data_IF_021467462911
#
_entry.id   IF_021467462911
#
_cell.length_a   1.000
_cell.length_b   1.000
_cell.length_c   1.000
_cell.angle_alpha   90.00
_cell.angle_beta   90.00
_cell.angle_gamma   90.00
#
_symmetry.space_group_name_H-M   'P 1'
#
loop_
_entity.id
_entity.type
_entity.pdbx_description
1 polymer ?
#
# COMPACT_ATOMS: atom_id res chain seq x y z
N UNK A 1 4.82 12.24 -29.37
CA UNK A 1 3.73 11.79 -30.12
C UNK A 1 2.45 12.33 -29.73
N UNK A 2 1.62 12.57 -30.41
CA UNK A 2 0.44 12.97 -29.99
C UNK A 2 -0.85 12.22 -30.11
N UNK A 3 -1.31 12.27 -29.17
CA UNK A 3 -2.30 10.98 -29.41
C UNK A 3 -4.05 11.89 -29.42
N UNK A 4 -4.84 10.92 -29.94
CA UNK A 4 -6.13 11.01 -30.13
C UNK A 4 -6.93 10.81 -28.99
N UNK A 5 -7.35 12.06 -28.40
CA UNK A 5 -8.29 11.88 -27.06
C UNK A 5 -9.89 11.62 -27.67
N UNK A 6 -10.25 10.64 -27.30
CA UNK A 6 -11.32 9.78 -27.12
C UNK A 6 -12.25 10.42 -25.98
N UNK A 7 -13.90 11.25 -26.07
CA UNK A 7 -14.58 11.53 -25.02
C UNK A 7 -15.90 10.93 -25.38
N UNK A 8 -16.35 10.16 -24.28
CA UNK A 8 -17.58 9.50 -24.27
C UNK A 8 -18.57 10.44 -23.35
N UNK A 9 -20.10 10.13 -23.79
CA UNK A 9 -20.88 11.12 -23.52
C UNK A 9 -22.50 9.90 -23.88
N UNK A 10 -23.17 9.60 -23.11
CA UNK A 10 -24.46 8.95 -23.58
C UNK A 10 -24.16 7.50 -24.02
N UNK A 11 -24.74 7.80 -25.52
CA UNK A 11 -24.81 6.82 -26.82
C UNK A 11 -23.58 7.28 -27.96
N UNK A 12 -23.22 8.29 -27.24
CA UNK A 12 -21.80 9.13 -28.36
C UNK A 12 -20.50 9.00 -28.08
N UNK A 13 -19.40 9.19 -28.82
CA UNK A 13 -18.20 9.13 -28.92
C UNK A 13 -17.71 10.31 -29.25
N UNK A 14 -16.85 11.28 -29.44
CA UNK A 14 -16.16 12.44 -30.04
C UNK A 14 -14.56 11.75 -29.89
N UNK A 15 -14.04 12.26 -31.33
CA UNK A 15 -12.67 12.22 -30.58
C UNK A 15 -11.98 13.39 -31.49
N UNK A 16 -10.80 13.57 -30.33
CA UNK A 16 -9.91 14.97 -31.18
C UNK A 16 -8.78 14.99 -31.18
N UNK A 17 -8.08 15.22 -32.11
CA UNK A 17 -6.41 15.34 -32.38
C UNK A 17 -6.34 16.58 -32.42
N UNK A 18 -4.73 16.43 -32.11
CA UNK A 18 -4.51 18.14 -32.02
C UNK A 18 -5.19 19.43 -31.09
N UNK A 19 -5.94 18.74 -30.29
CA UNK A 19 -7.34 20.00 -29.24
C UNK A 19 -8.57 19.92 -30.69
N UNK A 20 -8.38 19.69 -31.85
CA UNK A 20 -9.23 19.72 -32.59
C UNK A 20 -10.38 18.71 -32.72
N UNK A 21 -11.52 18.98 -32.85
CA UNK A 21 -12.90 17.74 -33.06
C UNK A 21 -12.56 16.95 -34.23
N UNK A 22 -12.27 15.44 -34.87
CA UNK A 22 -12.36 15.54 -35.86
C UNK A 22 -13.75 14.87 -36.98
N UNK A 23 -13.09 15.22 -37.64
CA UNK A 23 -14.66 15.74 -39.15
C UNK A 23 -14.93 14.33 -38.93
N UNK A 24 -16.16 14.25 -38.59
CA UNK A 24 -17.38 12.91 -38.70
C UNK A 24 -17.27 12.30 -37.34
N UNK A 25 -16.73 13.07 -36.13
CA UNK A 25 -17.23 13.03 -35.10
C UNK A 25 -18.31 13.82 -34.19
N UNK A 26 -19.52 14.03 -33.49
CA UNK A 26 -19.31 12.61 -32.75
C UNK A 26 -20.12 11.80 -33.50
N UNK A 27 -19.78 10.30 -32.86
CA UNK A 27 -20.52 8.85 -33.96
C UNK A 27 -20.92 8.21 -32.21
N UNK A 28 -22.09 7.39 -32.52
CA UNK A 28 -22.50 6.39 -31.92
C UNK A 28 -21.72 5.19 -31.40
N UNK A 29 -21.40 5.22 -29.70
CA UNK A 29 -20.69 4.01 -29.41
C UNK A 29 -20.49 2.80 -30.34
N UNK A 30 -21.82 2.32 -30.18
CA UNK A 30 -21.85 1.14 -30.96
C UNK A 30 -21.79 1.04 -32.26
N UNK A 31 -21.15 2.09 -32.90
CA UNK A 31 -20.84 2.13 -34.05
C UNK A 31 -19.51 2.34 -34.57
N UNK A 32 -18.81 3.04 -33.72
CA UNK A 32 -17.10 2.75 -33.40
C UNK A 32 -16.90 1.48 -33.21
N UNK A 33 -17.49 1.09 -31.92
CA UNK A 33 -17.10 0.57 -31.10
C UNK A 33 -17.99 -0.41 -31.38
N UNK A 34 -18.50 -1.48 -32.28
CA UNK A 34 -19.40 -2.41 -32.05
C UNK A 34 -19.46 -3.97 -30.90
N UNK A 35 -20.40 -4.11 -30.30
CA UNK A 35 -20.73 -4.84 -29.52
C UNK A 35 -20.56 -3.83 -27.65
N UNK A 36 -20.00 -2.86 -27.93
CA UNK A 36 -19.96 -1.84 -26.71
C UNK A 36 -20.79 -1.51 -26.29
N UNK A 37 -21.74 -1.33 -25.15
CA UNK A 37 -23.02 -0.79 -24.75
C UNK A 37 -22.45 0.94 -24.07
N UNK A 38 -23.97 1.38 -24.70
CA UNK A 38 -23.78 2.82 -23.98
C UNK A 38 -23.83 3.29 -23.07
N UNK A 39 -23.47 4.62 -22.78
CA UNK A 39 -23.58 5.08 -21.37
C UNK A 39 -22.65 4.27 -20.16
N UNK A 40 -21.51 4.52 -20.76
CA UNK A 40 -19.98 4.01 -19.97
C UNK A 40 -19.80 5.01 -18.87
N UNK A 41 -19.46 3.95 -18.24
CA UNK A 41 -18.57 4.93 -16.62
C UNK A 41 -17.27 4.79 -16.49
N UNK A 42 -16.50 4.46 -17.51
CA UNK A 42 -15.23 4.41 -17.72
C UNK A 42 -13.95 4.23 -18.90
N UNK A 43 -13.44 4.86 -19.30
CA UNK A 43 -12.67 4.17 -20.99
C UNK A 43 -10.99 4.25 -20.19
N UNK A 44 -10.39 2.97 -20.53
CA UNK A 44 -9.04 3.15 -20.44
C UNK A 44 -7.87 2.63 -20.89
N UNK A 45 -6.70 3.27 -21.84
CA UNK A 45 -6.30 2.36 -23.25
C UNK A 45 -5.12 1.76 -22.45
N UNK A 46 -5.28 0.48 -22.41
CA UNK A 46 -4.31 -0.40 -22.65
C UNK A 46 -3.40 -1.11 -23.61
N UNK A 47 -2.05 -0.33 -23.59
CA UNK A 47 -0.93 -0.55 -24.41
C UNK A 47 -0.57 -2.26 -24.48
N UNK A 48 0.59 -2.54 -25.84
CA UNK A 48 0.81 -3.96 -25.68
C UNK A 48 1.79 -3.78 -24.97
N UNK A 49 1.94 -5.11 -23.82
CA UNK A 49 2.60 -5.00 -22.69
C UNK A 49 2.04 -4.83 -21.36
N UNK A 50 1.30 -4.25 -21.21
CA UNK A 50 0.08 -4.36 -20.23
C UNK A 50 -0.68 -5.10 -20.50
N UNK A 51 -1.48 -5.00 -21.95
CA UNK A 51 -2.45 -6.01 -22.11
C UNK A 51 -1.65 -6.73 -23.41
N UNK A 52 -2.34 -8.12 -23.93
CA UNK A 52 -2.28 -8.45 -24.94
C UNK A 52 -2.04 -8.17 -26.34
N UNK A 53 -2.45 -6.88 -26.73
CA UNK A 53 -2.53 -6.13 -27.70
C UNK A 53 -3.03 -4.24 -26.98
N UNK A 54 -2.46 -3.36 -27.93
CA UNK A 54 -3.28 -2.16 -27.70
C UNK A 54 -4.82 -2.01 -27.71
N UNK A 55 -5.38 -1.74 -26.88
CA UNK A 55 -6.67 -1.79 -26.80
C UNK A 55 -7.43 -0.92 -25.94
N UNK A 56 -8.66 -0.57 -25.78
CA UNK A 56 -9.14 0.38 -25.07
C UNK A 56 -9.94 -0.29 -24.13
N UNK A 57 -10.01 -0.57 -22.79
CA UNK A 57 -10.95 -1.01 -21.67
C UNK A 57 -11.59 -0.28 -21.56
N UNK A 58 -13.35 -1.21 -21.32
CA UNK A 58 -14.65 0.06 -21.32
C UNK A 58 -15.14 -0.82 -20.10
N UNK A 59 -15.61 0.07 -19.09
CA UNK A 59 -16.22 -0.26 -18.04
C UNK A 59 -17.61 0.33 -17.78
N UNK A 60 -18.67 -0.70 -17.71
CA UNK A 60 -20.25 -0.25 -17.69
C UNK A 60 -20.60 -1.12 -16.36
N UNK A 61 -20.81 -0.20 -15.16
CA UNK A 61 -21.36 -0.91 -13.96
C UNK A 61 -22.97 -0.28 -13.80
N UNK A 62 -22.96 -1.60 -12.82
CA UNK A 62 -24.59 -0.94 -12.97
C UNK A 62 -24.30 -0.15 -11.75
N UNK A 63 -24.83 1.27 -11.55
CA UNK A 63 -24.25 2.39 -10.71
C UNK A 63 -24.77 1.27 -9.39
N UNK A 64 -23.57 1.43 -8.89
CA UNK A 64 -23.68 1.34 -7.10
C UNK A 64 -24.64 2.25 -6.45
N UNK A 65 -25.84 1.89 -6.31
CA UNK A 65 -26.62 3.04 -5.18
C UNK A 65 -25.83 1.80 -3.88
N UNK A 66 -25.02 1.88 -3.25
CA UNK A 66 -24.13 1.99 -2.60
C UNK A 66 -25.06 2.42 -1.30
N UNK A 67 -25.88 2.21 -0.33
CA UNK A 67 -26.05 2.84 0.79
C UNK A 67 -24.50 2.18 1.94
N UNK A 68 -23.81 3.06 1.08
CA UNK A 68 -22.02 2.33 1.86
C UNK A 68 -22.21 2.50 3.88
N UNK A 69 -22.25 1.60 4.67
CA UNK A 69 -21.72 1.87 6.27
C UNK A 69 -20.96 3.06 6.44
N UNK A 70 -21.27 3.59 6.77
CA UNK A 70 -20.40 5.07 7.17
C UNK A 70 -19.17 4.16 7.53
N UNK A 71 -18.66 3.46 8.15
CA UNK A 71 -17.38 2.89 8.81
C UNK A 71 -16.57 3.01 7.62
N UNK A 72 -16.90 1.78 6.46
CA UNK A 72 -16.40 1.47 5.33
C UNK A 72 -15.94 2.60 4.70
N UNK A 73 -16.56 4.11 4.54
CA UNK A 73 -16.04 5.41 3.87
C UNK A 73 -15.15 5.47 4.64
N UNK A 74 -14.81 5.61 6.06
CA UNK A 74 -13.84 6.07 6.75
C UNK A 74 -12.62 5.39 6.58
N UNK A 75 -12.58 4.30 6.39
CA UNK A 75 -11.39 3.16 6.29
C UNK A 75 -11.09 3.51 4.74
N UNK A 76 -11.91 4.13 3.63
CA UNK A 76 -11.34 4.47 2.49
C UNK A 76 -11.21 5.99 2.44
N UNK A 77 -11.21 6.55 3.17
CA UNK A 77 -11.02 7.99 3.15
C UNK A 77 -9.65 8.11 3.52
N UNK A 78 -8.95 8.97 3.05
CA UNK A 78 -7.52 8.99 3.52
C UNK A 78 -7.56 10.49 4.42
N UNK A 79 -8.12 11.36 4.32
CA UNK A 79 -8.48 12.43 4.88
C UNK A 79 -9.00 12.02 6.48
N UNK A 80 -9.80 11.22 6.54
CA UNK A 80 -10.54 10.84 8.11
C UNK A 80 -9.79 11.00 9.03
N UNK A 81 -8.27 11.65 9.23
CA UNK A 81 -7.72 11.43 10.78
C UNK A 81 -7.86 10.38 11.44
N UNK A 82 -8.31 8.84 10.54
CA UNK A 82 -7.66 7.46 11.77
C UNK A 82 -6.34 7.26 11.12
N UNK A 83 -5.64 6.91 12.07
CA UNK A 83 -4.57 5.73 11.82
C UNK A 83 -4.19 4.80 10.98
N UNK A 84 -3.09 4.30 10.32
CA UNK A 84 -2.91 2.80 9.54
C UNK A 84 -2.51 1.83 10.65
N UNK A 85 -3.00 0.69 10.30
CA UNK A 85 -2.47 -0.58 10.75
C UNK A 85 -0.85 -0.98 10.41
N UNK A 86 -0.82 -0.47 9.37
CA UNK A 86 0.60 -0.69 8.67
C UNK A 86 1.36 0.20 7.81
N UNK A 87 2.57 0.57 7.86
CA UNK A 87 3.36 1.21 6.40
C UNK A 87 4.60 0.50 6.49
N UNK A 88 4.50 0.26 5.00
CA UNK A 88 6.29 -0.76 4.24
C UNK A 88 6.07 0.26 2.99
N UNK A 89 7.51 0.71 3.25
CA UNK A 89 8.52 0.99 2.16
C UNK A 89 8.99 -0.38 1.73
N UNK A 90 8.98 -0.68 0.22
CA UNK A 90 9.79 -1.36 -0.26
C UNK A 90 11.03 -0.77 -1.14
N UNK A 91 11.91 -2.28 -1.25
CA UNK A 91 13.39 -1.59 -2.26
C UNK A 91 13.35 -1.20 -3.33
N UNK A 92 12.12 -0.66 -3.64
CA UNK A 92 12.03 0.31 -5.20
C UNK A 92 11.31 1.29 -4.60
N UNK A 93 11.49 1.62 -3.12
CA UNK A 93 10.92 3.26 -2.02
C UNK A 93 9.51 3.56 -2.98
N UNK A 94 8.84 2.51 -3.01
CA UNK A 94 7.23 2.20 -3.14
C UNK A 94 6.56 2.11 -1.67
N UNK A 95 5.85 3.17 -1.50
CA UNK A 95 5.31 3.50 -0.02
C UNK A 95 3.40 2.76 -0.08
N UNK A 96 3.48 2.16 0.92
CA UNK A 96 1.90 1.85 1.10
C UNK A 96 1.72 1.92 2.60
N UNK A 97 0.54 1.92 2.54
CA UNK A 97 -0.39 2.56 3.77
C UNK A 97 -1.67 1.65 4.05
N UNK A 98 -1.65 0.58 4.90
CA UNK A 98 -2.87 -0.52 5.01
C UNK A 98 -3.63 -0.17 6.37
N UNK A 99 -4.95 -0.31 5.90
CA UNK A 99 -5.95 0.34 6.94
C UNK A 99 -7.20 -0.85 6.83
N UNK A 100 -8.34 -1.61 7.83
CA UNK A 100 -9.32 -2.39 7.43
C UNK A 100 -9.10 -3.52 6.20
N UNK A 101 -7.91 -3.57 5.39
CA UNK A 101 -8.10 -4.75 4.69
C UNK A 101 -7.92 -3.70 2.87
N UNK A 102 -7.59 -2.62 3.46
CA UNK A 102 -7.44 -2.03 2.12
C UNK A 102 -6.08 -1.38 2.43
N UNK A 103 -5.67 -0.82 0.93
CA UNK A 103 -3.99 -0.03 0.87
C UNK A 103 -4.05 1.09 0.34
N UNK A 104 -3.54 2.38 0.33
CA UNK A 104 -2.53 3.39 -0.40
C UNK A 104 -1.15 3.22 -0.67
N UNK A 105 -1.67 3.65 -2.14
CA UNK A 105 0.08 4.02 -2.46
C UNK A 105 0.61 5.29 -2.35
N UNK A 106 1.85 5.29 -1.74
CA UNK A 106 1.65 7.02 -1.35
C UNK A 106 2.96 7.35 -2.24
N UNK A 107 3.25 6.71 -3.06
CA UNK A 107 4.82 7.25 -3.80
C UNK A 107 4.36 7.46 -5.37
N UNK A 108 2.91 7.10 -6.00
CA UNK A 108 2.40 7.50 -7.11
C UNK A 108 1.16 8.56 -7.03
N UNK A 109 1.67 9.24 -5.87
CA UNK A 109 0.69 10.25 -5.81
C UNK A 109 0.05 11.14 -7.21
N UNK A 110 0.79 11.42 -8.18
CA UNK A 110 0.38 12.18 -9.19
C UNK A 110 -0.60 11.21 -10.21
N UNK A 111 -0.58 9.48 -9.84
CA UNK A 111 -1.91 8.91 -10.71
C UNK A 111 -3.04 9.49 -10.17
N UNK A 112 -3.29 10.00 -8.94
CA UNK A 112 -4.34 9.76 -8.20
C UNK A 112 -4.80 9.12 -6.77
N UNK A 113 -5.34 9.53 -5.75
CA UNK A 113 -5.19 8.57 -4.89
C UNK A 113 -6.51 7.42 -4.74
N UNK A 114 -5.99 6.54 -4.78
CA UNK A 114 -6.98 5.33 -4.54
C UNK A 114 -6.53 4.12 -3.42
N UNK A 115 -8.04 3.82 -2.56
CA UNK A 115 -7.69 2.76 -1.33
C UNK A 115 -8.17 1.71 -2.45
N UNK A 116 -7.27 0.39 -2.73
CA UNK A 116 -7.51 -0.75 -3.44
C UNK A 116 -7.42 -1.79 -1.96
N UNK A 117 -8.43 -3.01 -2.40
CA UNK A 117 -8.38 -3.87 -1.54
C UNK A 117 -6.74 -4.47 -1.38
N UNK A 118 -6.54 -5.74 -0.61
CA UNK A 118 -5.07 -5.96 -0.36
C UNK A 118 -5.30 -6.88 -1.59
N UNK A 119 -6.58 -7.90 -1.87
CA UNK A 119 -6.41 -8.63 -2.45
C UNK A 119 -6.37 -8.29 -3.99
N UNK A 120 -6.41 -7.15 -4.19
CA UNK A 120 -6.01 -6.46 -5.71
C UNK A 120 -4.71 -6.80 -5.93
N UNK A 121 -3.69 -6.63 -5.42
CA UNK A 121 -1.64 -6.98 -5.52
C UNK A 121 -1.92 -8.02 -4.62
N UNK A 122 -1.65 -8.32 -3.78
CA UNK A 122 -1.55 -9.48 -2.84
C UNK A 122 -2.78 -10.14 -2.88
N UNK A 123 -2.69 -11.27 -4.21
CA UNK A 123 -3.55 -12.19 -4.19
C UNK A 123 -3.22 -13.16 -2.75
N UNK A 124 -4.92 -13.70 -2.48
CA UNK A 124 -5.38 -14.05 -1.31
C UNK A 124 -5.23 -13.46 -0.05
N UNK A 125 -4.35 -12.50 0.17
CA UNK A 125 -4.50 -11.68 0.95
C UNK A 125 -5.44 -11.29 1.61
N UNK A 126 -5.92 -10.74 2.81
CA UNK A 126 -7.80 -10.35 3.03
C UNK A 126 -7.27 -9.82 4.49
N UNK A 127 -8.44 -8.87 4.77
CA UNK A 127 -8.58 -8.82 6.73
C UNK A 127 -6.94 -7.82 6.82
N UNK A 128 -7.37 -7.44 8.02
CA UNK A 128 -6.41 -6.52 8.63
C UNK A 128 -5.36 -6.99 8.79
N UNK A 129 -4.21 -6.26 8.31
CA UNK A 129 -2.92 -6.23 8.73
C UNK A 129 -2.14 -5.56 9.82
N UNK A 130 -1.84 -6.21 10.86
CA UNK A 130 -1.07 -6.08 11.69
C UNK A 130 0.23 -5.03 11.70
N UNK A 131 1.28 -5.73 10.65
CA UNK A 131 3.11 -5.10 10.44
C UNK A 131 3.40 -5.37 8.95
N UNK A 132 3.57 -4.46 7.84
CA UNK A 132 4.26 -5.16 7.08
C UNK A 132 5.79 -4.36 6.74
N UNK A 133 6.58 -5.41 6.15
CA UNK A 133 8.06 -4.78 5.73
C UNK A 133 8.70 -5.49 4.42
N UNK A 134 9.37 -4.98 3.90
CA UNK A 134 9.98 -5.53 2.91
C UNK A 134 11.72 -5.89 3.27
N UNK A 135 12.07 -6.91 2.75
CA UNK A 135 13.62 -7.71 2.45
C UNK A 135 14.05 -8.18 1.51
N UNK A 136 14.92 -7.75 0.64
CA UNK A 136 15.64 -8.70 -0.16
C UNK A 136 14.65 -9.25 -1.15
N UNK A 137 13.73 -8.30 -1.82
CA UNK A 137 12.49 -8.44 -3.16
C UNK A 137 11.53 -9.63 -2.41
N UNK A 138 11.25 -9.45 -0.99
CA UNK A 138 10.15 -10.13 -0.64
C UNK A 138 9.63 -8.69 0.14
N UNK A 139 7.97 -9.05 0.16
CA UNK A 139 7.60 -8.66 1.38
C UNK A 139 6.59 -9.13 2.35
N UNK A 140 6.67 -8.63 3.78
CA UNK A 140 6.29 -9.59 4.80
C UNK A 140 4.96 -8.75 5.00
N UNK A 141 3.97 -9.73 5.49
CA UNK A 141 2.96 -9.29 6.00
C UNK A 141 2.46 -10.32 7.18
N UNK A 142 2.27 -9.37 8.56
CA UNK A 142 2.08 -10.14 9.86
C UNK A 142 0.65 -9.69 10.05
N UNK A 143 -0.54 -11.19 10.55
CA UNK A 143 -1.67 -10.54 10.38
C UNK A 143 -2.03 -12.07 11.98
N UNK A 144 -2.51 -11.38 13.01
CA UNK A 144 -2.25 -12.03 14.29
C UNK A 144 -0.49 -12.74 14.18
N UNK A 145 -0.77 -13.62 14.61
CA UNK A 145 0.73 -14.47 15.01
C UNK A 145 0.83 -15.39 13.88
N UNK A 146 0.26 -14.84 12.22
CA UNK A 146 0.81 -15.33 11.35
C UNK A 146 1.86 -14.50 10.27
N UNK A 147 2.74 -14.70 9.60
CA UNK A 147 3.43 -14.18 8.23
C UNK A 147 3.34 -14.74 6.85
N UNK A 148 2.46 -13.88 5.85
CA UNK A 148 2.65 -14.25 4.67
C UNK A 148 3.49 -13.69 3.84
N UNK A 149 4.49 -14.36 3.39
CA UNK A 149 5.58 -14.02 1.95
C UNK A 149 5.24 -13.38 0.50
N UNK A 150 5.47 -12.56 0.11
CA UNK A 150 5.22 -12.36 -1.15
C UNK A 150 6.52 -11.77 -1.79
N UNK A 151 6.86 -12.38 -3.09
CA UNK A 151 8.58 -12.14 -4.26
C UNK A 151 7.75 -10.71 -4.59
N UNK A 152 8.53 -9.41 -4.76
CA UNK A 152 8.45 -8.25 -5.00
C UNK A 152 9.40 -8.06 -5.92
N UNK A 153 9.54 -8.79 -6.94
CA UNK A 153 10.66 -8.16 -7.90
C UNK A 153 9.94 -7.33 -9.14
N UNK A 154 8.94 -8.14 -10.05
CA UNK A 154 8.02 -7.22 -10.72
C UNK A 154 6.73 -7.61 -10.62
N UNK A 155 6.30 -8.58 -9.95
CA UNK A 155 5.01 -9.03 -9.44
C UNK A 155 5.00 -9.77 -8.01
N UNK A 156 3.63 -9.38 -7.41
CA UNK A 156 3.31 -9.70 -5.89
C UNK A 156 3.38 -11.56 -6.17
N UNK A 157 4.18 -11.91 -5.85
CA UNK A 157 3.72 -13.63 -6.21
C UNK A 157 3.81 -14.27 -4.58
N UNK A 158 2.82 -14.79 -3.94
CA UNK A 158 3.02 -15.99 -2.94
C UNK A 158 4.02 -17.03 -2.94
N UNK A 159 4.33 -16.85 -1.85
CA UNK A 159 5.78 -18.04 -1.57
C UNK A 159 5.47 -18.91 -0.90
N UNK A 160 5.33 -20.31 -1.79
CA UNK A 160 4.61 -21.37 -0.95
C UNK A 160 4.78 -21.71 0.34
N UNK A 161 4.35 -22.38 1.52
CA UNK A 161 4.78 -23.10 2.61
C UNK A 161 4.41 -21.35 3.61
N UNK A 162 3.98 -20.24 2.83
CA UNK A 162 2.87 -19.51 3.82
C UNK A 162 1.93 -19.90 3.65
N UNK A 163 0.72 -19.22 4.93
CA UNK A 163 1.32 -18.48 6.31
C UNK A 163 2.34 -19.18 7.08
N UNK A 164 3.21 -18.68 8.41
CA UNK A 164 3.53 -19.67 9.27
C UNK A 164 3.64 -18.93 10.56
N UNK A 165 3.73 -19.54 11.37
CA UNK A 165 3.94 -18.57 12.54
C UNK A 165 4.99 -17.95 12.73
N UNK A 166 5.14 -16.68 13.63
CA UNK A 166 5.97 -15.58 14.12
C UNK A 166 7.23 -16.39 14.47
N UNK A 167 6.84 -17.31 15.53
CA UNK A 167 7.80 -17.70 16.63
C UNK A 167 8.51 -18.32 15.47
N UNK A 168 8.11 -19.41 14.83
CA UNK A 168 8.34 -20.58 13.74
C UNK A 168 9.74 -19.81 13.24
N UNK A 169 9.07 -18.68 12.39
CA UNK A 169 9.67 -18.22 11.09
C UNK A 169 10.89 -17.26 11.63
N UNK A 170 10.94 -16.83 12.74
CA UNK A 170 12.01 -15.77 13.27
C UNK A 170 12.66 -16.45 14.70
N UNK A 171 12.66 -17.83 14.99
CA UNK A 171 13.15 -18.09 16.59
C UNK A 171 12.97 -17.38 17.49
N UNK A 172 11.92 -16.55 17.14
CA UNK A 172 11.38 -15.71 18.79
C UNK A 172 9.92 -16.28 19.39
N UNK A 173 10.81 -16.35 20.85
CA UNK A 173 9.84 -17.91 21.60
C UNK A 173 9.02 -16.70 22.31
N UNK A 174 7.82 -16.95 22.17
CA UNK A 174 6.78 -15.97 22.88
C UNK A 174 6.10 -14.66 22.39
N UNK A 175 6.50 -14.29 21.13
CA UNK A 175 6.09 -13.19 20.44
C UNK A 175 5.03 -14.05 19.35
N UNK A 176 3.59 -13.68 19.60
CA UNK A 176 2.47 -14.09 18.88
C UNK A 176 1.65 -13.00 18.27
N UNK A 177 2.16 -11.52 18.74
CA UNK A 177 1.79 -10.36 17.99
C UNK A 177 2.88 -9.73 17.75
N UNK A 178 2.82 -8.65 16.81
CA UNK A 178 3.03 -6.93 17.26
C UNK A 178 2.58 -6.31 16.64
N UNK A 179 2.83 -5.00 17.42
CA UNK A 179 2.13 -4.10 16.86
C UNK A 179 2.99 -2.66 15.80
N UNK A 180 4.24 -3.37 15.57
CA UNK A 180 4.86 -3.32 14.42
C UNK A 180 5.74 -3.72 13.89
N UNK A 181 6.06 -3.64 13.01
CA UNK A 181 7.61 -4.47 12.28
C UNK A 181 8.17 -3.62 11.03
N UNK A 182 9.50 -3.68 11.22
CA UNK A 182 10.34 -2.52 9.89
C UNK A 182 11.76 -2.87 9.75
N UNK A 183 12.20 -2.80 8.72
CA UNK A 183 13.44 -3.29 8.26
C UNK A 183 14.29 -2.14 7.38
N UNK A 184 15.34 -1.25 8.09
CA UNK A 184 15.83 -0.41 6.96
C UNK A 184 16.96 -0.67 6.16
N UNK A 185 17.02 0.04 5.14
CA UNK A 185 17.77 0.06 4.11
C UNK A 185 18.82 -0.47 3.71
N UNK A 186 19.24 -1.39 3.14
CA UNK A 186 20.92 -2.29 3.31
C UNK A 186 20.87 -2.75 4.62
N UNK A 187 19.86 -3.07 5.39
CA UNK A 187 20.54 -3.77 6.79
C UNK A 187 19.44 -5.01 7.09
N UNK A 188 19.92 -6.01 7.58
CA UNK A 188 19.22 -7.70 7.19
C UNK A 188 18.49 -7.81 8.78
N UNK A 189 18.67 -6.44 9.56
CA UNK A 189 17.96 -6.49 11.12
C UNK A 189 16.64 -6.16 10.69
N UNK A 190 15.48 -6.84 11.03
CA UNK A 190 14.23 -7.00 11.56
C UNK A 190 14.05 -6.64 12.98
N UNK A 191 13.28 -5.54 12.92
CA UNK A 191 12.75 -4.66 14.37
C UNK A 191 11.21 -5.15 14.52
N UNK A 192 10.94 -5.80 15.08
CA UNK A 192 9.39 -5.58 15.79
C UNK A 192 9.35 -5.43 16.99
N UNK A 193 8.00 -4.42 17.26
CA UNK A 193 7.46 -3.29 18.59
C UNK A 193 6.30 -4.44 18.72
N UNK A 194 6.05 -4.56 20.34
CA UNK A 194 5.11 -4.77 21.08
C UNK A 194 5.35 -3.57 22.57
N UNK A 195 4.50 -3.19 21.88
CA UNK A 195 4.27 -1.77 23.14
C UNK A 195 5.39 -1.07 23.13
N UNK A 196 6.01 -0.81 24.43
CA UNK A 196 7.40 0.06 24.56
C UNK A 196 8.66 -1.38 24.05
N UNK A 197 8.73 -2.76 23.83
CA UNK A 197 9.68 -3.28 23.51
C UNK A 197 10.06 -3.19 22.05
N UNK A 198 11.49 -3.45 22.15
CA UNK A 198 12.08 -3.67 20.69
C UNK A 198 12.71 -5.06 20.42
N UNK A 199 12.00 -5.89 19.66
CA UNK A 199 13.23 -7.01 19.35
C UNK A 199 13.59 -7.25 17.90
N UNK A 200 15.38 -7.37 17.96
CA UNK A 200 15.79 -7.04 17.23
C UNK A 200 15.61 -8.89 16.77
N UNK A 201 15.70 -9.03 15.41
CA UNK A 201 16.10 -10.50 14.56
C UNK A 201 16.85 -10.32 13.30
N UNK A 202 17.55 -11.03 13.69
CA UNK A 202 18.90 -11.19 12.34
C UNK A 202 18.17 -12.21 10.99
N UNK A 203 17.45 -11.29 9.79
CA UNK A 203 16.39 -12.13 8.72
C UNK A 203 17.65 -12.95 8.16
N UNK A 204 19.03 -13.29 7.98
CA UNK A 204 20.08 -14.19 7.31
C UNK A 204 19.86 -15.05 7.72
N UNK A 205 20.33 -15.20 9.48
CA UNK A 205 19.80 -16.30 10.35
C UNK A 205 18.73 -16.85 10.96
N UNK A 206 17.41 -15.79 10.75
CA UNK A 206 16.30 -16.39 11.24
C UNK A 206 16.09 -15.93 12.54
N UNK A 207 17.13 -15.67 13.35
CA UNK A 207 17.32 -15.76 14.60
C UNK A 207 17.21 -14.19 15.90
N UNK A 208 16.40 -14.79 16.45
CA UNK A 208 16.80 -13.22 17.56
C UNK A 208 18.40 -12.75 18.26
N UNK A 209 18.37 -11.36 17.83
CA UNK A 209 19.37 -10.64 17.88
C UNK A 209 19.87 -9.85 19.19
N UNK A 210 20.41 -10.70 20.33
CA UNK A 210 20.45 -9.99 21.33
C UNK A 210 19.27 -9.70 22.56
N UNK A 211 19.24 -8.87 23.57
CA UNK A 211 18.05 -9.08 24.32
C UNK A 211 17.12 -8.19 24.02
N UNK A 212 15.61 -8.13 24.23
CA UNK A 212 14.81 -6.42 24.08
C UNK A 212 15.21 -5.12 24.14
N UNK A 213 15.11 -4.13 23.40
CA UNK A 213 15.54 -3.00 24.07
C UNK A 213 14.39 -2.55 24.21
N UNK A 214 14.22 -1.32 24.95
CA UNK A 214 12.83 -0.47 24.97
C UNK A 214 12.91 1.07 24.45
N UNK A 215 12.00 1.20 24.14
CA UNK A 215 11.90 2.51 22.93
C UNK A 215 11.05 3.46 24.24
N UNK A 216 11.18 4.65 23.80
CA UNK A 216 10.61 5.79 24.49
C UNK A 216 8.73 6.06 24.08
N UNK A 217 8.32 5.40 23.26
CA UNK A 217 7.11 4.95 22.66
C UNK A 217 6.02 4.15 23.44
N UNK A 218 5.40 4.33 23.89
CA UNK A 218 4.38 3.28 24.92
C UNK A 218 3.20 2.61 23.89
N UNK A 219 2.86 3.19 23.11
CA UNK A 219 2.31 2.37 21.98
C UNK A 219 2.63 2.87 20.58
N UNK A 220 2.75 1.99 19.38
CA UNK A 220 3.64 2.28 18.24
C UNK A 220 1.95 1.68 17.23
N UNK A 221 1.48 2.00 16.38
CA UNK A 221 0.51 1.31 15.23
C UNK A 221 1.17 0.80 14.58
N UNK A 222 2.09 1.50 13.70
CA UNK A 222 3.16 1.03 12.68
C UNK A 222 4.10 1.92 13.27
N UNK A 223 5.28 1.28 11.94
CA UNK A 223 6.55 1.76 11.46
C UNK A 223 6.93 1.45 10.22
N UNK A 224 7.86 2.31 10.44
CA UNK A 224 8.51 2.28 8.42
C UNK A 224 9.89 2.64 8.58
N UNK A 225 11.04 2.55 8.20
CA UNK A 225 12.43 2.74 7.52
C UNK A 225 12.53 2.67 6.04
N UNK A 226 12.88 3.71 5.35
CA UNK A 226 13.41 4.07 4.03
C UNK A 226 14.63 4.77 4.37
N UNK A 227 14.81 5.49 2.74
CA UNK A 227 16.25 5.95 2.61
C UNK A 227 15.89 7.74 3.62
N UNK A 228 15.19 8.23 3.82
CA UNK A 228 15.06 9.50 4.90
C UNK A 228 15.03 9.22 6.18
N UNK A 229 15.18 7.82 6.52
CA UNK A 229 15.51 7.45 8.18
C UNK A 229 14.17 6.69 8.46
N UNK A 230 13.84 6.24 9.84
CA UNK A 230 12.91 5.65 10.55
C UNK A 230 11.36 6.83 11.00
N UNK A 231 10.72 6.20 10.48
CA UNK A 231 9.07 6.80 11.53
C UNK A 231 8.13 5.70 12.08
N UNK A 232 7.97 6.28 13.00
CA UNK A 232 6.95 5.44 14.36
C UNK A 232 5.50 6.02 14.21
N UNK A 233 4.83 5.42 14.40
CA UNK A 233 2.88 6.00 13.26
C UNK A 233 2.66 5.88 14.65
N UNK A 234 1.71 6.94 15.10
CA UNK A 234 0.80 6.39 16.33
C UNK A 234 -0.19 7.48 16.08
N UNK A 235 -1.47 6.53 15.92
CA UNK A 235 -2.69 7.96 15.82
C UNK A 235 -2.49 8.24 14.46
N UNK A 236 -2.85 9.50 14.26
CA UNK A 236 -3.01 10.33 12.86
C UNK A 236 -1.50 10.86 12.64
N UNK A 237 -0.29 10.97 13.65
CA UNK A 237 0.85 11.02 14.15
C UNK A 237 1.70 10.47 13.45
N UNK A 238 2.98 10.75 13.30
CA UNK A 238 4.12 10.40 12.87
C UNK A 238 5.66 10.83 13.91
N UNK A 239 6.58 10.08 14.36
CA UNK A 239 7.62 10.71 14.95
C UNK A 239 8.94 10.20 13.60
N UNK A 240 9.49 11.24 13.35
CA UNK A 240 10.92 10.62 12.07
C UNK A 240 12.04 10.71 13.35
N UNK A 241 13.14 10.09 12.78
CA UNK A 241 13.75 9.71 13.61
C UNK A 241 15.24 9.31 11.98
N UNK A 242 16.57 9.96 12.78
CA UNK A 242 17.39 9.65 11.43
C UNK A 242 17.53 8.23 11.13
N UNK A 243 17.61 7.41 12.17
CA UNK A 243 18.16 6.17 12.75
C UNK A 243 17.44 5.73 13.96
N UNK A 244 17.56 3.94 13.78
CA UNK A 244 17.33 3.58 15.13
C UNK A 244 18.14 3.35 16.24
N UNK A 245 19.53 4.19 15.75
CA UNK A 245 20.42 4.56 16.98
C UNK A 245 19.52 5.57 17.48
N UNK A 246 19.38 6.43 17.42
CA UNK A 246 18.69 7.95 17.71
C UNK A 246 17.33 7.06 18.37
N UNK A 247 16.64 6.53 17.82
CA UNK A 247 15.29 6.48 19.03
C UNK A 247 15.71 5.59 19.86
N UNK A 248 16.83 4.88 20.23
CA UNK A 248 17.31 4.13 21.30
C UNK A 248 18.16 5.05 22.46
N UNK A 249 18.46 6.09 21.71
CA UNK A 249 19.37 7.22 22.72
C UNK A 249 19.04 8.45 22.85
N UNK A 250 17.57 8.94 22.34
CA UNK A 250 16.77 9.81 22.72
C UNK A 250 15.76 9.28 23.88
N UNK A 251 15.69 10.56 24.88
CA UNK A 251 15.32 10.19 26.03
C UNK A 251 13.63 11.28 25.97
N UNK A 252 13.56 12.06 24.81
CA UNK A 252 12.16 12.88 24.41
C UNK A 252 12.23 12.31 22.80
N UNK A 253 10.69 12.63 22.75
CA UNK A 253 10.05 12.73 21.21
C UNK A 253 10.09 13.75 20.57
N UNK A 254 10.37 13.09 19.17
CA UNK A 254 10.64 14.41 18.39
C UNK A 254 9.26 15.07 18.42
N UNK A 255 8.87 16.50 17.53
CA UNK A 255 7.89 17.17 17.35
C UNK A 255 7.17 16.20 16.27
N UNK A 256 6.01 15.87 16.81
CA UNK A 256 5.00 14.91 15.58
C UNK A 256 4.44 15.91 14.07
N UNK A 257 4.75 14.75 13.18
CA UNK A 257 4.82 15.34 11.98
C UNK A 257 3.01 14.53 11.81
N UNK A 258 2.06 15.24 11.25
CA UNK A 258 0.74 14.82 10.82
C UNK A 258 1.11 13.96 9.55
N UNK A 259 0.22 12.62 9.29
CA UNK A 259 0.55 11.44 8.10
C UNK A 259 -0.81 12.19 7.16
N UNK A 260 -1.65 12.88 7.33
CA UNK A 260 -2.66 13.50 6.74
C UNK A 260 -1.98 14.51 5.16
N UNK A 261 -0.71 15.70 6.15
CA UNK A 261 -0.37 16.92 4.99
C UNK A 261 0.67 15.86 4.77
N UNK A 262 1.50 15.30 4.91
CA UNK A 262 2.88 14.66 4.92
C UNK A 262 3.11 13.47 3.84
N UNK A 263 1.92 12.52 4.09
CA UNK A 263 1.87 11.63 3.32
C UNK A 263 1.22 11.32 2.52
N UNK A 264 0.05 12.04 2.59
CA UNK A 264 -1.67 11.98 1.70
C UNK A 264 -2.37 13.20 1.21
N UNK A 265 -1.48 14.19 1.15
CA UNK A 265 -1.78 15.55 0.35
C UNK A 265 -2.94 15.80 0.93
N UNK A 266 -3.46 15.60 2.26
CA UNK A 266 -4.53 16.61 2.95
C UNK A 266 -3.91 17.74 3.75
#
# INVERSE_FOLDING_TARGET
>A
MVSDILMFQGEQVWSYYEGKLVKGFPRLIGKEFPGIPDHLDAAVECHQGECRTDSVLFFKGHGHETRQNATLMAIKDRCSNRSFEAFCSDDKSRIYAFRGGWYFRLDSSKDGWHAWPLSHTWRNLQGVVDAAFSHEHRMYFIQGSQVTVYLSDQMYIPVAGYPKAIEEEWEVSGVTAVDAAFTCPHSSDLYLIRGNRLTLVDLNTRRRSGEDKTIIHSEVDSAMCNAHGLYLIHGPSFYHYKDVGELLSTNTAPAPGTIASYFLDC
#
